data_IF_271206995481
#
_entry.id   IF_271206995481
#
_cell.length_a   1.000
_cell.length_b   1.000
_cell.length_c   1.000
_cell.angle_alpha   90.00
_cell.angle_beta   90.00
_cell.angle_gamma   90.00
#
_symmetry.space_group_name_H-M   'P 1'
#
loop_
_entity.id
_entity.type
_entity.pdbx_description
1 polymer ?
#
# COMPACT_ATOMS: atom_id res chain seq x y z
N UNK A 1 18.56 21.43 -57.74
CA UNK A 1 17.32 21.26 -57.15
C UNK A 1 17.37 20.31 -55.68
N UNK A 2 17.79 20.28 -54.48
CA UNK A 2 17.84 19.31 -53.75
C UNK A 2 16.50 19.87 -52.86
N UNK A 3 15.62 18.79 -52.91
CA UNK A 3 14.36 19.22 -51.89
C UNK A 3 14.90 18.56 -50.63
N UNK A 4 14.21 20.10 -50.13
CA UNK A 4 14.40 19.93 -48.08
C UNK A 4 14.23 18.53 -47.93
N UNK A 5 15.00 18.13 -47.13
CA UNK A 5 14.52 16.88 -46.10
C UNK A 5 13.11 17.06 -45.41
N UNK A 6 12.25 18.26 -45.29
CA UNK A 6 11.02 18.01 -44.90
C UNK A 6 10.20 17.96 -46.19
N UNK A 7 10.33 17.96 -47.01
CA UNK A 7 9.70 17.69 -48.50
C UNK A 7 9.31 15.85 -48.63
N UNK A 8 10.36 15.16 -48.38
CA UNK A 8 10.68 14.23 -48.54
C UNK A 8 9.50 13.52 -47.17
N UNK A 9 9.59 14.27 -46.12
CA UNK A 9 8.88 14.08 -44.45
C UNK A 9 7.69 13.69 -44.92
N UNK A 10 7.30 15.03 -45.27
CA UNK A 10 5.26 15.23 -45.62
C UNK A 10 5.08 14.46 -46.75
N UNK A 11 5.91 13.97 -47.94
CA UNK A 11 5.53 12.85 -48.71
C UNK A 11 5.22 11.44 -48.31
N UNK A 12 6.20 11.17 -47.01
CA UNK A 12 5.83 9.47 -46.44
C UNK A 12 4.65 9.63 -45.51
N UNK A 13 4.64 11.14 -44.89
CA UNK A 13 3.62 10.81 -43.86
C UNK A 13 2.36 11.00 -44.67
N UNK A 14 1.80 11.81 -45.98
CA UNK A 14 1.22 11.86 -46.74
C UNK A 14 0.75 10.68 -47.46
N UNK A 15 2.14 9.45 -47.80
CA UNK A 15 1.45 8.00 -47.83
C UNK A 15 0.78 7.40 -47.02
N UNK A 16 1.73 7.69 -45.51
CA UNK A 16 0.66 6.75 -44.49
C UNK A 16 -1.01 7.51 -44.22
N UNK A 17 -0.97 8.28 -44.02
CA UNK A 17 -2.15 9.02 -43.89
C UNK A 17 -3.72 8.44 -45.13
N UNK A 18 -3.05 7.96 -45.36
CA UNK A 18 -4.04 7.50 -46.93
C UNK A 18 -4.02 5.51 -46.87
N UNK A 19 -3.28 5.21 -45.70
CA UNK A 19 -3.89 3.73 -45.66
C UNK A 19 -5.41 3.43 -45.04
N UNK A 20 -5.73 2.93 -45.50
CA UNK A 20 -7.41 2.15 -44.78
C UNK A 20 -6.89 1.98 -43.15
N UNK A 21 -7.94 2.22 -42.38
CA UNK A 21 -7.81 1.88 -41.19
C UNK A 21 -7.75 0.65 -41.15
N UNK A 22 -6.65 -0.41 -40.41
CA UNK A 22 -6.23 -1.58 -40.03
C UNK A 22 -7.77 -2.22 -39.03
N UNK A 23 -8.80 -2.80 -39.57
CA UNK A 23 -9.58 -3.65 -39.09
C UNK A 23 -9.10 -4.84 -38.22
N UNK A 24 -9.46 -4.60 -36.68
CA UNK A 24 -9.40 -5.70 -36.31
C UNK A 24 -9.46 -7.04 -36.56
N UNK A 25 -8.37 -7.77 -36.42
CA UNK A 25 -8.52 -9.46 -36.88
C UNK A 25 -9.81 -10.25 -36.29
N UNK A 26 -10.29 -10.79 -37.00
CA UNK A 26 -11.86 -11.51 -36.48
C UNK A 26 -11.04 -12.43 -34.91
N UNK A 27 -11.67 -12.52 -34.04
CA UNK A 27 -11.17 -13.18 -32.68
C UNK A 27 -10.37 -12.38 -31.77
N UNK A 28 -9.86 -11.15 -31.98
CA UNK A 28 -9.36 -10.14 -31.45
C UNK A 28 -9.82 -10.40 -29.85
N UNK A 29 -10.79 -9.47 -29.73
CA UNK A 29 -11.79 -9.51 -28.53
C UNK A 29 -11.95 -10.87 -27.64
N UNK A 30 -12.26 -11.87 -28.18
CA UNK A 30 -12.36 -13.40 -27.96
C UNK A 30 -11.14 -13.50 -26.91
N UNK A 31 -9.39 -13.75 -27.97
CA UNK A 31 -9.04 -13.61 -27.27
C UNK A 31 -8.06 -13.07 -26.07
N UNK A 32 -8.46 -11.52 -25.99
CA UNK A 32 -8.26 -10.74 -24.99
C UNK A 32 -8.93 -10.77 -24.09
N UNK A 33 -10.36 -10.80 -24.10
CA UNK A 33 -11.71 -11.63 -23.12
C UNK A 33 -10.91 -12.73 -22.42
N UNK A 34 -10.49 -13.55 -22.75
CA UNK A 34 -9.78 -15.19 -22.72
C UNK A 34 -8.79 -14.58 -21.70
N UNK A 35 -7.74 -14.30 -22.26
CA UNK A 35 -6.61 -13.90 -21.44
C UNK A 35 -7.10 -12.80 -19.95
N UNK A 36 -7.94 -11.87 -20.08
CA UNK A 36 -8.32 -11.36 -18.59
C UNK A 36 -8.90 -12.28 -17.98
N UNK A 37 -9.67 -12.97 -18.28
CA UNK A 37 -10.53 -14.20 -17.54
C UNK A 37 -9.92 -15.00 -16.92
N UNK A 38 -8.67 -15.11 -17.69
CA UNK A 38 -7.28 -16.21 -17.13
C UNK A 38 -6.54 -15.28 -16.16
N UNK A 39 -6.37 -14.32 -16.28
CA UNK A 39 -5.66 -13.24 -15.34
C UNK A 39 -6.81 -12.90 -13.88
N UNK A 40 -7.79 -12.75 -14.22
CA UNK A 40 -8.67 -13.13 -13.21
C UNK A 40 -9.04 -14.46 -12.70
N UNK A 41 -7.78 -15.12 -12.07
CA UNK A 41 -7.32 -16.26 -11.25
C UNK A 41 -8.41 -16.42 -10.48
N UNK A 42 -8.59 -17.16 -10.78
CA UNK A 42 -9.73 -18.45 -9.85
C UNK A 42 -8.92 -18.11 -7.94
N UNK A 43 -9.82 -16.95 -7.21
CA UNK A 43 -9.20 -17.58 -5.54
C UNK A 43 -9.05 -18.47 -5.45
N UNK A 44 -7.95 -18.88 -5.00
CA UNK A 44 -7.14 -20.26 -4.75
C UNK A 44 -8.28 -20.64 -3.41
N UNK A 45 -9.01 -21.63 -4.18
CA UNK A 45 -9.76 -22.16 -3.17
C UNK A 45 -9.56 -22.73 -1.87
N UNK A 46 -8.38 -23.27 -1.93
CA UNK A 46 -7.79 -23.93 -0.67
C UNK A 46 -7.62 -22.81 0.39
N UNK A 47 -7.65 -21.56 0.05
CA UNK A 47 -7.25 -20.75 1.21
C UNK A 47 -8.03 -20.16 1.96
N UNK A 48 -9.58 -20.25 1.16
CA UNK A 48 -11.16 -19.53 1.67
C UNK A 48 -11.78 -20.82 2.42
N UNK A 49 -10.62 -22.06 3.14
CA UNK A 49 -11.53 -22.64 3.91
C UNK A 49 -12.08 -22.16 4.98
N UNK A 50 -13.22 -21.80 5.81
CA UNK A 50 -13.58 -21.22 6.82
C UNK A 50 -12.79 -21.77 7.99
N UNK A 51 -12.51 -23.02 8.22
CA UNK A 51 -12.03 -23.91 9.45
C UNK A 51 -10.72 -22.45 9.25
N UNK A 52 -9.92 -22.65 8.67
CA UNK A 52 -8.80 -21.69 8.44
C UNK A 52 -8.69 -20.30 9.16
N UNK A 53 -9.92 -19.89 8.47
CA UNK A 53 -10.28 -18.14 8.95
C UNK A 53 -10.63 -18.16 10.64
N UNK A 54 -11.35 -19.25 10.81
CA UNK A 54 -12.15 -19.28 12.72
C UNK A 54 -10.76 -19.67 13.39
N UNK A 55 -9.94 -20.43 12.50
CA UNK A 55 -7.89 -20.98 13.43
C UNK A 55 -7.26 -19.51 13.50
N UNK A 56 -7.25 -18.41 12.71
CA UNK A 56 -6.43 -17.44 12.71
C UNK A 56 -7.14 -16.83 13.16
N UNK A 57 -7.89 -16.38 13.26
CA UNK A 57 -8.75 -14.99 14.35
C UNK A 57 -8.83 -15.47 15.46
N UNK A 58 -8.93 -16.93 15.78
CA UNK A 58 -8.92 -17.39 17.15
C UNK A 58 -7.67 -16.87 17.86
N UNK A 59 -6.57 -17.82 17.11
CA UNK A 59 -5.22 -17.24 17.44
C UNK A 59 -4.84 -16.08 17.75
N UNK A 60 -5.18 -14.80 16.92
CA UNK A 60 -4.69 -13.72 17.29
C UNK A 60 -5.86 -13.12 18.25
N UNK A 61 -6.60 -13.75 17.97
CA UNK A 61 -7.67 -12.71 19.50
C UNK A 61 -7.09 -13.31 21.14
N UNK A 62 -6.52 -14.87 21.17
CA UNK A 62 -5.63 -15.08 22.02
C UNK A 62 -4.01 -14.45 21.85
N UNK A 63 -3.65 -14.38 21.36
CA UNK A 63 -2.35 -13.05 21.68
C UNK A 63 -2.94 -11.60 22.31
N UNK A 64 -3.92 -11.05 21.68
CA UNK A 64 -4.56 -10.08 21.58
C UNK A 64 -4.68 -9.96 23.26
N UNK A 65 -5.51 -11.41 23.84
CA UNK A 65 -5.34 -11.27 24.92
C UNK A 65 -4.65 -11.34 26.24
N UNK A 66 -3.88 -12.07 25.86
CA UNK A 66 -2.62 -12.36 26.43
C UNK A 66 -2.30 -10.98 26.45
N UNK A 67 -1.67 -10.12 25.70
CA UNK A 67 -0.93 -9.08 25.75
C UNK A 67 -1.73 -8.41 26.63
N UNK A 68 -3.03 -8.03 26.85
CA UNK A 68 -4.08 -7.12 27.10
C UNK A 68 -3.87 -7.79 28.52
N UNK A 69 -3.48 -8.86 28.78
CA UNK A 69 -3.39 -9.56 30.58
C UNK A 69 -2.16 -8.73 30.96
N UNK A 70 -1.10 -9.23 30.32
CA UNK A 70 0.21 -9.02 30.56
C UNK A 70 0.25 -7.13 30.41
N UNK A 71 -0.13 -6.63 30.18
CA UNK A 71 0.02 -5.03 30.06
C UNK A 71 -1.06 -5.03 31.03
N UNK A 72 -2.08 -5.33 31.16
CA UNK A 72 -3.46 -4.75 32.45
C UNK A 72 -2.90 -4.80 33.79
N UNK A 73 -1.94 -5.93 34.17
CA UNK A 73 -1.23 -6.42 35.00
C UNK A 73 -0.53 -4.94 35.84
N UNK A 74 0.20 -4.14 34.83
CA UNK A 74 1.36 -3.60 34.91
C UNK A 74 1.23 -2.29 34.93
N UNK A 75 -0.25 -2.16 34.08
CA UNK A 75 -0.70 -0.54 34.12
C UNK A 75 -1.51 -0.04 34.72
N UNK A 76 -2.23 -0.85 36.17
CA UNK A 76 -2.95 0.09 37.39
C UNK A 76 -2.36 0.18 38.13
N UNK A 77 -1.19 0.63 38.39
CA UNK A 77 -0.13 1.44 39.29
C UNK A 77 0.85 2.22 38.71
N UNK A 78 1.24 2.00 37.58
CA UNK A 78 3.05 2.73 36.85
C UNK A 78 1.91 4.03 35.87
N UNK A 79 0.94 4.32 35.48
CA UNK A 79 0.47 5.40 34.59
C UNK A 79 0.42 6.96 34.67
N UNK A 80 0.25 6.77 36.13
CA UNK A 80 0.34 8.44 36.14
C UNK A 80 2.13 8.76 36.60
N UNK A 81 2.52 8.32 37.28
CA UNK A 81 4.13 8.37 38.00
C UNK A 81 5.67 8.48 36.93
N UNK A 82 4.29 7.22 35.81
CA UNK A 82 6.12 7.42 34.69
C UNK A 82 5.76 8.10 33.64
N UNK A 83 4.35 8.89 33.43
CA UNK A 83 3.90 9.68 32.51
C UNK A 83 4.84 11.00 33.40
N UNK A 84 4.08 11.30 34.59
CA UNK A 84 5.08 12.74 34.67
C UNK A 84 6.34 12.71 34.84
N UNK A 85 6.67 11.82 35.50
CA UNK A 85 8.70 11.99 35.59
C UNK A 85 9.04 11.43 34.04
N UNK A 86 8.62 11.11 33.23
CA UNK A 86 9.09 11.20 31.94
C UNK A 86 9.20 12.54 31.27
N UNK A 87 7.97 13.49 31.41
CA UNK A 87 7.60 14.90 30.95
C UNK A 87 8.66 15.73 31.66
N UNK A 88 8.30 15.54 33.16
CA UNK A 88 9.66 16.43 33.66
C UNK A 88 11.37 16.34 33.21
N UNK A 89 12.00 14.43 33.01
CA UNK A 89 12.72 14.47 32.05
C UNK A 89 13.32 14.83 31.22
N UNK A 90 12.26 14.54 30.49
CA UNK A 90 12.46 15.02 28.73
C UNK A 90 12.66 16.80 28.93
N UNK A 91 12.05 17.74 29.54
CA UNK A 91 11.87 19.07 29.12
C UNK A 91 12.74 19.53 30.40
N UNK A 92 13.77 18.60 30.91
CA UNK A 92 14.32 19.37 32.02
C UNK A 92 13.95 20.45 33.28
N UNK A 93 12.59 20.19 33.35
CA UNK A 93 12.01 21.16 33.78
C UNK A 93 12.19 21.66 35.98
N UNK A 94 13.31 20.60 36.09
CA UNK A 94 13.95 20.75 37.49
C UNK A 94 15.21 22.19 37.21
N UNK A 95 15.54 22.02 35.64
CA UNK A 95 17.02 22.80 35.91
C UNK A 95 16.98 24.09 35.91
N UNK A 96 15.78 24.97 36.04
CA UNK A 96 15.26 26.11 35.99
C UNK A 96 15.39 26.41 37.29
N UNK A 97 16.57 26.71 37.88
CA UNK A 97 17.22 27.13 39.21
C UNK A 97 17.25 28.33 39.17
N UNK A 98 16.36 29.70 39.47
CA UNK A 98 16.56 30.54 38.95
C UNK A 98 17.61 31.10 40.17
N UNK A 99 18.46 31.50 40.03
CA UNK A 99 19.69 32.37 40.42
C UNK A 99 18.80 33.43 41.23
N UNK A 100 18.50 33.36 42.23
CA UNK A 100 18.55 33.93 43.33
C UNK A 100 19.33 35.10 43.79
N UNK A 101 20.36 35.60 42.62
CA UNK A 101 21.04 36.70 43.09
C UNK A 101 20.65 37.48 44.09
N UNK A 102 20.45 37.57 45.20
CA UNK A 102 20.52 38.88 46.52
C UNK A 102 22.05 39.21 46.69
#
# INVERSE_FOLDING_TARGET
MYASQDDNWNELFGKLGKLPPAEPKPFFYTRVKARLDNRQARPVSWLLNPAYAIAALSLLVLINVAVAVNHGSNDLTQTESTTYDGFVAEYHLLQFNWDANE
#
